data_IF_141462103095
#
_entry.id   IF_141462103095
#
_cell.length_a   1.000
_cell.length_b   1.000
_cell.length_c   1.000
_cell.angle_alpha   90.00
_cell.angle_beta   90.00
_cell.angle_gamma   90.00
#
_symmetry.space_group_name_H-M   'P 1'
#
loop_
_entity.id
_entity.type
_entity.pdbx_description
1 polymer ?
#
# COMPACT_ATOMS: atom_id res chain seq x y z
N UNK A 1 7.00 -34.44 -16.15
CA UNK A 1 8.27 -34.87 -15.88
C UNK A 1 8.79 -33.09 -15.39
N UNK A 2 9.65 -33.19 -14.32
CA UNK A 2 10.18 -31.98 -14.12
C UNK A 2 11.51 -31.79 -14.77
N UNK A 3 11.57 -30.87 -15.87
CA UNK A 3 12.99 -30.23 -16.23
C UNK A 3 13.97 -30.18 -14.93
N UNK A 4 14.76 -30.78 -14.37
CA UNK A 4 15.23 -30.60 -12.87
C UNK A 4 16.73 -29.52 -13.08
N UNK A 5 16.89 -29.74 -14.39
CA UNK A 5 18.06 -29.04 -14.83
C UNK A 5 17.63 -27.58 -14.73
N UNK A 6 16.23 -26.76 -16.06
CA UNK A 6 16.13 -26.03 -15.91
C UNK A 6 15.18 -25.14 -14.90
N UNK A 7 14.83 -26.16 -13.74
CA UNK A 7 13.75 -25.46 -12.29
C UNK A 7 15.10 -25.40 -11.73
N UNK A 8 16.30 -25.92 -11.65
CA UNK A 8 17.42 -25.23 -10.88
C UNK A 8 17.82 -24.07 -11.24
N UNK A 9 17.71 -23.85 -12.10
CA UNK A 9 18.32 -22.70 -13.44
C UNK A 9 17.56 -21.49 -12.87
N UNK A 10 16.73 -21.34 -13.13
CA UNK A 10 15.55 -20.63 -12.78
C UNK A 10 15.37 -19.96 -11.36
N UNK A 11 15.10 -21.47 -10.11
CA UNK A 11 15.63 -21.08 -8.94
C UNK A 11 16.56 -20.38 -8.49
N UNK A 12 17.91 -20.92 -8.91
CA UNK A 12 19.34 -20.30 -8.51
C UNK A 12 19.82 -18.53 -9.16
N UNK A 13 18.70 -18.20 -10.48
CA UNK A 13 18.55 -16.86 -11.32
C UNK A 13 17.84 -16.46 -10.47
N UNK A 14 16.49 -16.82 -9.30
CA UNK A 14 15.85 -15.87 -8.74
C UNK A 14 16.42 -15.82 -6.92
N UNK A 15 17.49 -16.37 -7.08
CA UNK A 15 18.18 -16.45 -5.92
C UNK A 15 18.65 -15.25 -4.82
N UNK A 16 18.89 -13.90 -5.78
CA UNK A 16 19.10 -12.67 -5.74
C UNK A 16 17.79 -11.93 -4.58
N UNK A 17 16.79 -12.93 -4.57
CA UNK A 17 15.53 -12.21 -3.74
C UNK A 17 14.61 -11.26 -4.42
N UNK A 18 15.15 -10.69 -5.69
CA UNK A 18 14.33 -9.73 -6.62
C UNK A 18 13.26 -10.59 -6.73
N UNK A 19 12.43 -9.62 -7.24
CA UNK A 19 10.66 -10.56 -8.29
C UNK A 19 11.27 -10.37 -9.45
N UNK A 20 11.12 -10.82 -10.38
CA UNK A 20 10.96 -11.15 -11.82
C UNK A 20 9.90 -11.44 -12.71
N UNK A 21 9.98 -10.17 -13.78
CA UNK A 21 9.09 -10.88 -14.93
C UNK A 21 9.58 -12.00 -15.52
N UNK A 22 8.51 -12.96 -16.17
CA UNK A 22 8.90 -13.68 -17.02
C UNK A 22 9.48 -13.29 -18.15
N UNK A 23 9.64 -12.38 -18.76
CA UNK A 23 10.08 -12.31 -19.82
C UNK A 23 11.52 -11.98 -19.96
N UNK A 24 11.82 -11.41 -18.30
CA UNK A 24 13.42 -10.67 -18.17
C UNK A 24 14.35 -12.31 -17.39
N UNK A 25 13.40 -13.17 -16.53
CA UNK A 25 13.87 -14.39 -16.68
C UNK A 25 14.26 -15.01 -17.65
N UNK A 26 13.03 -14.71 -18.81
CA UNK A 26 13.34 -15.98 -20.46
C UNK A 26 14.96 -15.88 -20.92
N UNK A 27 15.45 -14.02 -20.79
CA UNK A 27 16.22 -13.67 -21.48
C UNK A 27 17.51 -13.46 -20.59
N UNK A 28 17.35 -13.69 -19.25
CA UNK A 28 18.88 -13.90 -18.48
C UNK A 28 19.23 -15.22 -18.42
N UNK A 29 18.37 -16.30 -18.87
CA UNK A 29 18.87 -17.41 -19.09
C UNK A 29 18.72 -18.31 -20.42
N UNK A 30 18.11 -16.92 -21.73
CA UNK A 30 18.38 -17.49 -22.40
C UNK A 30 17.55 -19.13 -23.24
N UNK A 31 16.56 -18.79 -22.50
CA UNK A 31 16.26 -19.97 -22.87
C UNK A 31 14.59 -19.90 -23.00
N UNK A 32 13.73 -20.08 -24.17
CA UNK A 32 12.48 -20.15 -24.58
C UNK A 32 11.38 -19.41 -23.46
N UNK A 33 10.53 -18.22 -23.84
CA UNK A 33 9.95 -18.07 -22.84
C UNK A 33 8.57 -18.98 -22.06
N UNK A 34 8.03 -19.99 -23.40
CA UNK A 34 7.25 -21.04 -22.76
C UNK A 34 7.88 -21.92 -22.17
N UNK A 35 8.92 -22.35 -22.04
CA UNK A 35 9.63 -23.91 -21.03
C UNK A 35 9.73 -22.53 -19.63
N UNK A 36 10.00 -21.62 -19.88
CA UNK A 36 10.46 -21.03 -18.50
C UNK A 36 8.71 -20.41 -18.01
N UNK A 37 7.68 -20.12 -18.66
CA UNK A 37 6.75 -20.48 -17.89
C UNK A 37 5.86 -21.64 -17.38
N UNK A 38 6.19 -22.43 -18.33
CA UNK A 38 5.64 -24.14 -17.32
C UNK A 38 6.99 -24.23 -15.82
N UNK A 39 7.83 -24.40 -16.02
CA UNK A 39 8.67 -24.29 -15.27
C UNK A 39 8.36 -23.93 -14.10
N UNK A 40 8.10 -22.04 -14.39
CA UNK A 40 7.64 -21.49 -13.42
C UNK A 40 5.95 -21.82 -12.63
N UNK A 41 5.16 -22.48 -13.32
CA UNK A 41 3.84 -23.20 -13.09
C UNK A 41 4.05 -24.17 -12.35
N UNK A 42 4.95 -25.13 -12.73
CA UNK A 42 5.28 -26.17 -12.08
C UNK A 42 6.17 -25.81 -10.32
N UNK A 43 6.96 -25.09 -10.22
CA UNK A 43 7.58 -24.42 -9.30
C UNK A 43 6.44 -23.72 -8.19
N UNK A 44 5.44 -22.95 -8.93
CA UNK A 44 4.75 -22.40 -8.05
C UNK A 44 3.62 -23.19 -7.49
N UNK A 45 3.20 -24.50 -8.44
CA UNK A 45 2.63 -25.71 -7.90
C UNK A 45 3.05 -26.59 -6.70
N UNK A 46 4.57 -26.61 -6.89
CA UNK A 46 5.19 -27.14 -5.95
C UNK A 46 5.58 -26.27 -4.60
N UNK A 47 5.07 -24.71 -4.48
CA UNK A 47 4.86 -23.56 -3.76
C UNK A 47 6.06 -23.32 -3.44
N UNK A 48 7.54 -23.30 -3.92
CA UNK A 48 8.90 -23.02 -4.39
C UNK A 48 8.81 -21.47 -4.73
N UNK A 49 7.71 -20.89 -5.65
CA UNK A 49 7.65 -19.49 -6.27
C UNK A 49 6.09 -19.18 -6.25
N UNK A 50 6.23 -17.63 -5.72
CA UNK A 50 4.88 -17.32 -5.55
C UNK A 50 4.60 -15.81 -6.52
N UNK A 51 3.12 -16.08 -7.36
CA UNK A 51 3.23 -15.04 -8.48
C UNK A 51 2.47 -13.96 -7.76
N UNK A 52 2.75 -12.59 -8.01
CA UNK A 52 2.44 -11.40 -7.32
C UNK A 52 2.14 -10.76 -8.50
N UNK A 53 0.81 -9.93 -8.72
CA UNK A 53 -0.12 -9.46 -9.75
C UNK A 53 0.77 -7.77 -9.42
N UNK A 54 1.43 -7.47 -9.99
CA UNK A 54 2.46 -6.40 -10.11
C UNK A 54 1.39 -5.37 -10.41
N UNK A 55 0.72 -3.97 -10.48
CA UNK A 55 0.03 -3.12 -11.39
C UNK A 55 -1.13 -3.21 -11.30
N UNK A 56 -1.88 -3.10 -10.13
CA UNK A 56 -3.46 -3.03 -9.87
C UNK A 56 -3.22 -1.81 -9.25
N UNK A 57 -2.88 -0.40 -9.70
CA UNK A 57 -2.93 0.28 -9.30
C UNK A 57 -4.03 1.09 -10.08
N UNK A 58 -5.22 1.69 -9.93
CA UNK A 58 -5.80 2.73 -10.28
C UNK A 58 -5.77 2.99 -11.87
N UNK A 59 -6.49 2.06 -12.90
CA UNK A 59 -6.45 2.33 -14.42
C UNK A 59 -5.86 1.24 -15.28
N UNK A 60 -4.66 0.72 -14.92
CA UNK A 60 -3.83 0.00 -16.40
C UNK A 60 -4.89 -1.40 -16.21
N UNK A 61 -4.91 -1.38 -17.54
CA UNK A 61 -5.73 -2.96 -17.83
C UNK A 61 -4.97 -3.86 -18.15
N UNK A 62 -3.33 -3.70 -17.99
CA UNK A 62 -2.43 -5.09 -18.08
C UNK A 62 -1.66 -5.03 -16.77
N UNK A 63 -1.95 -6.34 -16.08
CA UNK A 63 -0.86 -6.04 -14.81
C UNK A 63 -0.23 -6.95 -15.34
N UNK A 64 1.18 -6.58 -15.20
CA UNK A 64 2.27 -7.78 -15.42
C UNK A 64 2.56 -8.72 -14.41
N UNK A 65 2.46 -10.38 -13.91
CA UNK A 65 2.95 -11.24 -13.34
C UNK A 65 4.19 -11.05 -12.80
N UNK A 66 4.55 -10.58 -11.56
CA UNK A 66 6.14 -10.87 -11.09
C UNK A 66 5.79 -12.06 -9.93
N UNK A 67 6.97 -12.61 -10.09
CA UNK A 67 7.43 -14.05 -9.49
C UNK A 67 8.80 -14.01 -8.23
N UNK A 68 8.22 -14.48 -6.97
CA UNK A 68 9.35 -14.29 -6.23
C UNK A 68 9.62 -15.30 -5.38
N UNK A 69 10.54 -15.67 -4.78
CA UNK A 69 11.19 -17.40 -4.17
C UNK A 69 10.08 -16.97 -2.71
N UNK A 70 9.66 -18.34 -2.59
CA UNK A 70 8.76 -18.82 -1.16
C UNK A 70 10.36 -19.09 -0.23
N UNK A 71 9.73 -18.73 1.13
CA UNK A 71 10.75 -19.61 1.96
C UNK A 71 10.90 -21.03 1.87
N UNK A 72 10.15 -21.50 1.37
CA UNK A 72 10.49 -23.00 0.67
C UNK A 72 10.99 -22.96 -0.29
N UNK A 73 10.97 -21.91 -1.53
CA UNK A 73 12.09 -21.55 -2.68
C UNK A 73 13.49 -21.34 -1.96
N UNK A 74 13.60 -20.70 -1.48
CA UNK A 74 14.44 -20.44 -0.84
C UNK A 74 15.40 -21.40 0.45
N UNK A 75 15.11 -22.66 1.07
CA UNK A 75 15.43 -23.38 1.20
C UNK A 75 16.17 -24.46 0.51
N UNK A 76 15.17 -24.58 -0.61
CA UNK A 76 15.92 -25.74 -1.58
C UNK A 76 16.90 -25.38 -2.63
N UNK A 77 17.18 -23.80 -2.22
CA UNK A 77 18.89 -23.77 -3.05
C UNK A 77 20.00 -23.67 -1.84
N UNK A 78 19.96 -23.85 -0.53
CA UNK A 78 20.74 -23.92 0.38
C UNK A 78 21.30 -25.42 0.20
N UNK A 79 22.55 -25.55 -0.13
CA UNK A 79 23.52 -26.71 -0.56
C UNK A 79 23.47 -27.80 0.86
N UNK A 80 22.98 -28.86 0.37
CA UNK A 80 22.92 -29.53 0.78
C UNK A 80 24.24 -30.27 2.13
N UNK A 81 25.07 -28.78 2.65
CA UNK A 81 26.14 -29.40 2.26
C UNK A 81 26.83 -28.46 4.44
N UNK A 82 25.71 -28.94 5.20
CA UNK A 82 25.71 -27.93 6.83
C UNK A 82 25.00 -29.61 7.14
N UNK A 83 25.90 -30.42 7.44
CA UNK A 83 25.75 -31.24 8.47
C UNK A 83 26.94 -30.45 9.44
N UNK A 84 26.22 -30.45 10.86
CA UNK A 84 26.95 -30.50 11.78
C UNK A 84 27.81 -29.68 12.10
N UNK A 85 28.03 -28.11 12.60
CA UNK A 85 28.55 -27.62 13.45
C UNK A 85 27.86 -26.46 14.35
N UNK A 86 27.91 -26.19 15.47
CA UNK A 86 27.18 -25.28 16.49
C UNK A 86 28.29 -24.16 16.48
N UNK A 87 27.82 -23.04 15.79
CA UNK A 87 27.90 -21.41 16.10
C UNK A 87 27.10 -20.46 15.50
N UNK A 88 26.69 -20.29 16.30
CA UNK A 88 25.47 -19.01 16.35
C UNK A 88 26.12 -17.71 15.65
N UNK A 89 26.19 -17.22 14.31
CA UNK A 89 26.78 -16.28 13.77
C UNK A 89 25.21 -16.06 12.80
N UNK A 90 23.84 -15.91 12.80
CA UNK A 90 23.31 -15.16 11.88
C UNK A 90 23.61 -14.28 11.32
N UNK A 91 23.79 -13.75 10.52
CA UNK A 91 24.42 -12.47 9.86
C UNK A 91 22.30 -11.86 9.74
N UNK A 92 22.68 -10.75 10.43
CA UNK A 92 21.57 -9.28 10.37
C UNK A 92 20.39 -9.55 9.91
N UNK A 93 19.72 -10.49 9.66
CA UNK A 93 18.56 -10.17 8.89
C UNK A 93 17.41 -10.61 10.08
N UNK A 94 17.38 -11.18 10.81
CA UNK A 94 16.72 -11.27 12.48
C UNK A 94 17.02 -10.29 13.16
N UNK A 95 17.67 -9.41 13.33
CA UNK A 95 18.14 -8.17 14.15
C UNK A 95 16.50 -7.44 13.62
N UNK A 96 16.67 -6.80 12.56
CA UNK A 96 15.98 -6.01 12.03
C UNK A 96 14.19 -7.01 11.80
N UNK A 97 14.07 -8.06 11.70
CA UNK A 97 12.76 -8.68 11.73
C UNK A 97 12.40 -8.64 13.48
N UNK A 98 13.54 -8.61 14.06
CA UNK A 98 13.11 -8.39 15.50
C UNK A 98 12.56 -7.24 15.95
N UNK A 99 13.67 -6.03 15.27
CA UNK A 99 13.01 -4.54 15.48
C UNK A 99 11.58 -4.29 14.78
N UNK A 100 11.00 -4.56 14.11
CA UNK A 100 10.18 -4.35 12.99
C UNK A 100 8.99 -5.58 13.98
N UNK A 101 8.99 -6.32 14.33
CA UNK A 101 8.07 -7.04 15.38
C UNK A 101 7.66 -6.66 16.54
N UNK A 102 8.46 -5.55 17.19
CA UNK A 102 8.39 -5.09 18.32
C UNK A 102 7.73 -3.35 18.47
N UNK A 103 7.75 -3.00 17.06
CA UNK A 103 7.21 -1.77 16.62
C UNK A 103 5.78 -1.17 16.46
N UNK A 104 5.22 -0.65 17.22
CA UNK A 104 3.77 -0.37 17.35
C UNK A 104 3.64 0.52 16.66
N UNK A 105 2.20 1.20 16.57
CA UNK A 105 1.87 2.66 15.92
C UNK A 105 2.40 3.48 17.32
N UNK A 106 1.88 3.17 18.21
CA UNK A 106 2.42 4.23 19.19
C UNK A 106 3.69 5.13 19.18
N UNK A 107 5.10 3.90 18.64
CA UNK A 107 5.86 3.99 18.55
C UNK A 107 6.30 5.10 17.11
N UNK A 108 5.60 5.03 16.36
CA UNK A 108 5.66 5.99 15.11
C UNK A 108 4.93 7.25 15.80
N UNK A 109 4.09 7.41 16.67
CA UNK A 109 3.09 9.11 17.21
C UNK A 109 4.40 9.66 18.26
N UNK A 110 5.36 8.71 19.01
CA UNK A 110 6.01 9.26 19.74
C UNK A 110 7.32 10.25 19.42
N UNK A 111 7.50 9.27 18.09
CA UNK A 111 8.62 10.09 17.42
C UNK A 111 8.50 11.13 16.25
N UNK A 112 6.99 11.73 16.26
CA UNK A 112 6.21 12.76 15.78
C UNK A 112 6.14 13.87 16.93
N UNK A 113 6.91 14.60 16.44
CA UNK A 113 6.73 15.74 17.31
C UNK A 113 5.64 16.93 16.34
N UNK A 114 4.52 17.13 18.09
CA UNK A 114 3.22 18.42 17.59
C UNK A 114 3.68 19.60 16.70
N UNK A 115 2.87 20.21 15.52
CA UNK A 115 3.23 21.61 14.88
C UNK A 115 3.92 20.68 13.95
N UNK A 116 4.44 19.84 13.70
CA UNK A 116 5.62 19.44 12.82
C UNK A 116 5.06 18.81 11.51
N UNK A 117 5.55 19.29 10.05
CA UNK A 117 4.37 18.42 8.59
C UNK A 117 5.56 16.78 8.71
N UNK A 118 5.10 15.92 8.95
CA UNK A 118 5.98 14.51 8.34
C UNK A 118 5.79 14.28 7.06
N UNK A 119 6.52 13.67 6.23
CA UNK A 119 6.15 12.32 5.12
C UNK A 119 6.32 11.20 5.72
N UNK A 120 5.92 10.13 4.66
CA UNK A 120 6.19 9.13 5.27
C UNK A 120 8.13 8.39 4.69
N UNK A 121 8.35 9.44 3.51
CA UNK A 121 9.83 8.90 3.16
C UNK A 121 10.95 9.59 4.19
N UNK A 122 10.27 10.81 4.97
CA UNK A 122 11.49 11.19 6.29
C UNK A 122 11.15 9.85 7.30
N UNK A 123 10.26 9.71 7.99
CA UNK A 123 9.68 9.07 9.11
C UNK A 123 10.44 7.15 8.98
N UNK A 124 10.55 6.74 7.69
CA UNK A 124 10.92 5.50 7.61
C UNK A 124 12.81 5.53 7.74
N UNK A 125 13.14 6.71 7.35
CA UNK A 125 14.76 5.82 7.82
C UNK A 125 14.91 6.26 9.34
N UNK A 126 14.18 7.64 9.58
CA UNK A 126 14.14 8.28 10.89
C UNK A 126 13.68 6.87 12.03
N UNK A 127 13.06 5.68 11.35
CA UNK A 127 12.86 4.70 12.38
C UNK A 127 13.26 3.82 12.15
N UNK A 128 14.04 3.55 11.35
CA UNK A 128 14.77 2.47 10.57
C UNK A 128 13.41 1.46 10.47
N UNK A 129 12.13 1.65 9.62
CA UNK A 129 11.57 1.37 8.99
C UNK A 129 11.60 1.23 7.56
N UNK A 130 10.93 0.24 6.92
CA UNK A 130 10.42 0.38 5.58
C UNK A 130 9.21 1.09 5.23
N UNK A 131 8.98 1.84 4.09
CA UNK A 131 7.72 2.81 3.85
C UNK A 131 6.96 2.16 3.95
N UNK A 132 6.74 1.00 3.19
CA UNK A 132 4.92 0.73 2.86
C UNK A 132 4.29 0.44 4.67
N UNK A 133 5.34 0.19 5.85
CA UNK A 133 4.92 -0.22 7.31
C UNK A 133 4.83 1.32 8.30
N UNK A 134 5.71 2.00 7.56
CA UNK A 134 4.60 3.50 8.19
C UNK A 134 4.02 3.77 7.82
N UNK A 135 3.55 3.75 6.68
CA UNK A 135 2.51 4.40 5.99
C UNK A 135 0.95 3.16 6.26
N UNK A 136 0.96 2.33 6.78
CA UNK A 136 0.64 1.36 7.35
C UNK A 136 0.24 1.44 8.64
N UNK A 137 1.26 2.13 9.31
CA UNK A 137 0.87 2.45 10.91
C UNK A 137 0.60 3.77 10.80
N UNK A 138 0.77 4.78 10.07
CA UNK A 138 0.14 6.15 9.83
C UNK A 138 -1.09 6.26 9.77
N UNK A 139 -1.79 5.27 8.77
CA UNK A 139 -3.27 4.69 8.35
C UNK A 139 -3.92 4.12 10.29
N UNK A 140 -3.27 3.41 10.62
CA UNK A 140 -3.79 3.09 11.65
C UNK A 140 -4.02 4.16 12.63
N UNK A 141 -3.21 4.90 13.19
CA UNK A 141 -3.06 6.37 13.66
C UNK A 141 -4.02 6.97 13.44
N UNK A 142 -4.33 7.94 11.79
CA UNK A 142 -5.58 8.56 11.65
C UNK A 142 -7.05 7.51 11.93
N UNK A 143 -6.82 6.16 12.03
CA UNK A 143 -7.89 5.61 11.97
C UNK A 143 -8.49 5.75 13.32
N UNK A 144 -7.56 5.79 14.53
CA UNK A 144 -7.57 6.61 15.96
C UNK A 144 -7.61 7.89 16.12
N UNK A 145 -7.52 8.93 15.29
CA UNK A 145 -7.14 10.36 15.21
C UNK A 145 -6.35 10.93 15.86
N UNK A 146 -5.25 9.85 16.12
CA UNK A 146 -3.85 10.90 16.48
C UNK A 146 -3.13 11.13 15.51
N UNK A 147 -3.38 11.36 14.08
CA UNK A 147 -2.88 11.78 13.33
C UNK A 147 -3.78 12.11 12.34
N UNK A 148 -3.10 13.54 11.63
CA UNK A 148 -4.04 13.92 10.38
C UNK A 148 -3.36 13.47 9.42
N UNK A 149 -3.88 13.09 7.85
CA UNK A 149 -3.31 13.37 6.68
C UNK A 149 -3.76 14.74 5.98
N UNK A 150 -3.04 15.64 5.69
CA UNK A 150 -3.27 16.57 4.87
C UNK A 150 -2.24 16.51 3.58
N UNK A 151 -2.97 17.06 2.30
CA UNK A 151 -2.43 16.49 1.25
C UNK A 151 -1.44 18.43 1.10
N UNK A 152 -0.03 18.46 0.97
CA UNK A 152 0.30 19.66 0.73
C UNK A 152 1.42 19.62 -0.58
N UNK A 153 1.54 20.21 -0.96
CA UNK A 153 2.87 20.78 -2.37
C UNK A 153 4.14 20.96 -1.32
N UNK A 154 5.07 19.97 -2.01
CA UNK A 154 5.80 19.86 -1.96
C UNK A 154 7.29 20.64 -1.63
N UNK A 155 8.48 20.99 -1.89
CA UNK A 155 9.65 22.11 -2.12
C UNK A 155 9.27 21.94 -3.65
N UNK A 156 9.59 20.53 -4.31
CA UNK A 156 8.98 20.19 -5.51
C UNK A 156 7.83 20.60 -6.24
N UNK A 157 6.94 21.06 -5.88
CA UNK A 157 5.68 21.34 -6.29
C UNK A 157 4.62 20.13 -6.33
N UNK A 158 5.13 18.65 -6.33
CA UNK A 158 4.29 17.96 -6.22
C UNK A 158 3.41 17.98 -5.22
N UNK A 159 2.03 17.65 -5.38
CA UNK A 159 0.95 17.18 -4.29
C UNK A 159 1.21 16.07 -3.24
N UNK A 160 1.21 15.93 -2.12
CA UNK A 160 1.88 14.79 -1.60
C UNK A 160 1.26 14.66 -0.23
N UNK A 161 0.89 13.44 0.72
CA UNK A 161 0.04 13.50 1.77
C UNK A 161 1.52 13.81 3.01
N UNK A 162 1.07 14.70 3.79
CA UNK A 162 1.68 15.69 4.88
C UNK A 162 0.70 15.07 6.35
N UNK A 163 1.35 14.14 6.96
CA UNK A 163 1.02 13.93 8.36
C UNK A 163 1.35 14.34 9.32
N UNK A 164 0.22 15.18 10.53
CA UNK A 164 0.35 15.95 11.62
C UNK A 164 0.00 15.10 12.77
N UNK A 165 0.49 15.43 13.98
CA UNK A 165 0.08 15.10 15.46
C UNK A 165 -1.35 15.67 15.30
N UNK A 166 -2.59 15.13 15.33
CA UNK A 166 -3.50 15.75 16.03
C UNK A 166 -3.84 16.63 16.65
N UNK A 167 -4.69 17.91 16.54
CA UNK A 167 -4.79 18.93 17.16
C UNK A 167 -3.59 20.12 16.76
N UNK A 168 -2.26 19.71 16.09
CA UNK A 168 -1.43 20.68 16.24
C UNK A 168 -1.13 21.14 14.51
N UNK A 169 -2.00 20.91 13.42
CA UNK A 169 -1.99 21.11 12.04
C UNK A 169 -1.85 22.56 11.99
N UNK A 170 -1.04 23.35 11.27
CA UNK A 170 -1.08 24.54 10.86
C UNK A 170 -2.41 25.14 9.64
N UNK A 171 -3.18 25.93 10.53
CA UNK A 171 -4.54 25.90 9.99
C UNK A 171 -5.69 25.63 10.54
N UNK A 172 -5.41 24.57 11.93
CA UNK A 172 -6.45 24.51 13.03
C UNK A 172 -7.30 25.73 13.39
N UNK A 173 -6.73 26.76 13.26
CA UNK A 173 -7.45 28.52 14.07
C UNK A 173 -8.48 28.99 12.88
N UNK A 174 -8.35 28.69 11.78
CA UNK A 174 -8.89 29.21 10.53
C UNK A 174 -10.04 28.04 9.82
N UNK A 175 -10.02 26.75 10.46
CA UNK A 175 -11.54 26.07 9.51
C UNK A 175 -11.83 25.38 10.94
N UNK A 176 -13.01 25.68 11.13
CA UNK A 176 -14.73 25.77 11.86
C UNK A 176 -14.38 23.87 11.58
N UNK A 177 -14.77 23.46 12.41
CA UNK A 177 -14.31 21.51 13.11
C UNK A 177 -15.24 20.90 12.17
N UNK A 178 -14.26 20.22 10.55
CA UNK A 178 -15.02 19.38 10.12
C UNK A 178 -14.81 18.29 10.83
N UNK A 179 -15.48 17.89 11.73
CA UNK A 179 -16.03 16.86 12.73
C UNK A 179 -15.86 15.24 12.27
N UNK A 180 -14.77 14.94 12.72
CA UNK A 180 -14.94 13.42 12.58
C UNK A 180 -16.20 12.59 13.59
N UNK A 181 -16.61 11.91 12.60
CA UNK A 181 -17.93 11.16 13.06
C UNK A 181 -18.16 11.41 14.27
N UNK A 182 -19.02 11.70 14.33
CA UNK A 182 -20.17 12.11 15.92
C UNK A 182 -21.46 11.33 15.41
N UNK A 183 -22.00 10.14 16.31
CA UNK A 183 -23.03 9.44 16.24
C UNK A 183 -23.62 9.74 15.55
N UNK A 184 -24.68 9.64 14.11
CA UNK A 184 -25.51 10.38 14.03
C UNK A 184 -27.53 10.57 14.77
N UNK A 185 -26.94 11.36 15.27
CA UNK A 185 -28.19 12.09 15.99
C UNK A 185 -28.91 12.44 14.63
N UNK A 186 -29.93 12.02 14.46
CA UNK A 186 -30.83 12.03 13.15
C UNK A 186 -31.55 13.42 12.89
N UNK A 187 -31.07 14.88 13.42
CA UNK A 187 -31.86 15.83 13.63
C UNK A 187 -30.82 17.58 12.99
N UNK A 188 -30.16 17.11 11.93
CA UNK A 188 -29.36 18.60 12.03
C UNK A 188 -29.24 18.21 10.72
N UNK A 189 -29.64 18.26 9.56
CA UNK A 189 -29.37 18.64 7.83
C UNK A 189 -29.67 19.57 7.74
N UNK A 190 -28.68 20.50 7.47
CA UNK A 190 -28.45 21.65 6.48
C UNK A 190 -28.52 20.61 5.07
N UNK A 191 -29.54 20.81 4.25
CA UNK A 191 -29.12 20.29 2.96
C UNK A 191 -28.55 21.34 2.55
N UNK A 192 -27.34 20.52 1.60
CA UNK A 192 -26.43 20.70 0.84
C UNK A 192 -27.33 21.08 -0.55
N UNK A 193 -26.94 22.45 -1.10
CA UNK A 193 -27.56 22.31 -1.91
C UNK A 193 -26.92 21.53 -3.92
N UNK A 194 -27.36 20.46 -3.64
CA UNK A 194 -27.07 19.59 -4.59
C UNK A 194 -27.72 20.02 -6.59
N UNK A 195 -27.74 19.63 -7.40
CA UNK A 195 -27.93 20.02 -8.37
C UNK A 195 -29.18 19.24 -9.02
N UNK A 196 -29.51 17.79 -8.14
CA UNK A 196 -31.00 17.17 -7.60
C UNK A 196 -31.92 18.15 -7.25
N UNK A 197 -31.51 18.68 -6.37
CA UNK A 197 -32.49 20.03 -5.18
C UNK A 197 -32.79 21.27 -6.62
N UNK A 198 -32.01 21.88 -7.05
CA UNK A 198 -31.96 22.78 -8.37
C UNK A 198 -32.98 22.33 -9.31
N UNK A 199 -33.02 21.25 -9.35
CA UNK A 199 -33.86 20.48 -10.53
C UNK A 199 -34.95 20.36 -9.94
N UNK A 200 -35.02 19.99 -8.94
CA UNK A 200 -36.80 19.96 -8.12
C UNK A 200 -37.09 20.89 -7.80
N UNK A 201 -36.60 22.06 -7.51
CA UNK A 201 -36.97 23.56 -7.50
C UNK A 201 -37.40 24.14 -8.56
N UNK A 202 -36.61 23.73 -9.66
CA UNK A 202 -37.11 24.05 -11.45
C UNK A 202 -38.57 23.84 -11.53
N UNK A 203 -38.68 22.28 -11.45
CA UNK A 203 -39.81 21.18 -11.71
C UNK A 203 -41.03 22.07 -10.85
N UNK A 204 -41.30 22.01 -9.44
CA UNK A 204 -42.19 22.77 -8.84
C UNK A 204 -42.39 24.15 -9.32
N UNK A 205 -41.62 25.16 -9.39
CA UNK A 205 -42.05 26.52 -10.31
C UNK A 205 -42.45 25.98 -11.82
N UNK A 206 -42.40 25.40 -12.85
CA UNK A 206 -43.04 25.15 -13.58
C UNK A 206 -44.58 24.66 -13.56
N UNK A 207 -44.73 23.77 -12.34
CA UNK A 207 -46.04 23.42 -11.89
C UNK A 207 -47.04 24.45 -11.22
N UNK A 208 -46.77 25.22 -10.50
CA UNK A 208 -46.77 26.31 -9.90
C UNK A 208 -47.12 27.35 -10.89
N UNK A 209 -46.45 28.02 -11.96
CA UNK A 209 -46.46 28.52 -12.85
C UNK A 209 -47.79 28.07 -14.00
N UNK A 210 -47.72 26.49 -14.38
CA UNK A 210 -49.18 25.78 -15.32
C UNK A 210 -49.92 25.89 -14.53
N UNK A 211 -50.38 25.59 -13.24
CA UNK A 211 -51.38 25.52 -12.32
C UNK A 211 -52.33 27.54 -12.28
N UNK A 212 -51.54 28.17 -12.32
CA UNK A 212 -51.66 29.89 -12.31
C UNK A 212 -52.57 30.13 -13.88
N UNK A 213 -52.82 29.50 -14.98
CA UNK A 213 -52.90 29.58 -16.23
C UNK A 213 -54.41 28.79 -16.21
N UNK A 214 -54.70 28.52 -15.07
CA UNK A 214 -56.27 27.20 -15.37
C UNK A 214 -57.37 28.02 -14.42
N UNK A 215 -57.59 29.21 -14.68
CA UNK A 215 -58.17 30.18 -14.04
C UNK A 215 -58.93 31.43 -15.10
N UNK A 216 -59.77 31.09 -16.51
CA UNK A 216 -60.73 31.57 -17.26
C UNK A 216 -61.53 30.72 -18.02
#
# INVERSE_FOLDING_TARGET
>A
MLNSDTASRVLAAMASGETYEMGELARRLQLPSASVRETIEQLSEAGYVEGQLAGAQYGSRAGYQRFGLTTAGCRALEPLNSATDGSSSVPSRTRDAQRMAGMRASDVLEAMQPGQAYQASVLAPALGLPMHRVVTFLHILIRGAHVVSVNQRNAQGKVGPHYYVAGTQPGADKKKPTGTQILRSHWTHKPTFDAEYARTLNTLRILSEASRGRGR
#
